data_IF_171023028502
#
_entry.id   IF_171023028502
#
_cell.length_a   1.000
_cell.length_b   1.000
_cell.length_c   1.000
_cell.angle_alpha   90.00
_cell.angle_beta   90.00
_cell.angle_gamma   90.00
#
_symmetry.space_group_name_H-M   'P 1'
#
loop_
_entity.id
_entity.type
_entity.pdbx_description
1 polymer ?
#
# COMPACT_ATOMS: atom_id res chain seq x y z
N UNK A 1 18.08 47.70 49.07
CA UNK A 1 19.06 46.81 48.00
C UNK A 1 18.28 46.29 46.14
N UNK A 2 18.74 46.30 45.77
CA UNK A 2 17.73 45.94 44.46
C UNK A 2 18.03 44.52 44.20
N UNK A 3 16.81 43.84 44.40
CA UNK A 3 17.33 42.43 43.66
C UNK A 3 17.22 42.19 42.14
N UNK A 4 18.10 41.48 41.59
CA UNK A 4 18.18 41.31 40.17
C UNK A 4 17.83 39.95 39.80
N UNK A 5 16.28 39.78 39.20
CA UNK A 5 15.97 38.72 38.81
C UNK A 5 16.42 38.08 37.78
N UNK A 6 16.93 36.56 38.13
CA UNK A 6 18.04 36.09 37.09
C UNK A 6 17.01 35.19 36.10
N UNK A 7 17.03 35.53 34.92
CA UNK A 7 15.67 34.68 34.18
C UNK A 7 17.00 33.57 34.03
N UNK A 8 16.53 32.67 33.87
CA UNK A 8 16.74 30.89 33.45
C UNK A 8 16.63 30.89 32.29
N UNK A 9 17.60 30.81 31.16
CA UNK A 9 17.70 30.00 30.09
C UNK A 9 17.66 28.93 29.50
N UNK A 10 16.61 28.32 28.90
CA UNK A 10 16.51 26.68 29.34
C UNK A 10 16.73 26.53 27.53
N UNK A 11 18.25 26.05 26.96
CA UNK A 11 18.06 26.17 25.65
C UNK A 11 17.53 24.29 25.74
N UNK A 12 16.17 24.18 24.54
CA UNK A 12 16.07 22.92 24.63
C UNK A 12 16.60 22.18 23.87
N UNK A 13 17.71 21.58 24.02
CA UNK A 13 18.45 20.82 22.86
C UNK A 13 17.68 19.68 21.97
N UNK A 14 17.05 19.86 21.31
CA UNK A 14 16.33 18.86 20.40
C UNK A 14 17.35 17.93 19.62
N UNK A 15 17.70 16.64 20.51
CA UNK A 15 17.89 15.54 20.33
C UNK A 15 17.15 15.16 19.29
N UNK A 16 17.80 15.34 17.71
CA UNK A 16 17.75 14.84 16.73
C UNK A 16 17.89 13.28 16.70
N UNK A 17 16.98 12.06 17.44
CA UNK A 17 17.31 10.78 17.54
C UNK A 17 16.88 10.58 15.82
N UNK A 18 18.24 10.03 15.59
CA UNK A 18 18.33 9.07 14.01
C UNK A 18 17.61 8.32 14.02
N UNK A 19 16.09 8.26 13.58
CA UNK A 19 15.39 7.49 13.48
C UNK A 19 16.05 5.67 12.74
N UNK A 20 16.52 4.70 13.34
CA UNK A 20 16.89 3.64 12.90
C UNK A 20 16.13 3.25 11.68
N UNK A 21 16.69 3.35 10.53
CA UNK A 21 15.75 3.36 9.27
C UNK A 21 16.21 1.72 9.14
N UNK A 22 15.12 0.73 9.73
CA UNK A 22 15.48 -0.79 9.70
C UNK A 22 15.39 -0.98 8.32
N UNK A 23 16.71 -1.71 7.85
CA UNK A 23 16.84 -2.23 6.46
C UNK A 23 16.37 -3.36 6.46
N UNK A 24 15.26 -3.74 5.62
CA UNK A 24 14.61 -5.01 5.20
C UNK A 24 16.02 -5.88 4.76
N UNK A 25 15.82 -7.21 5.05
CA UNK A 25 16.79 -7.64 4.77
C UNK A 25 16.39 -8.34 2.76
N UNK A 26 17.40 -8.69 2.04
CA UNK A 26 16.96 -8.92 1.28
C UNK A 26 17.33 -10.39 0.33
N UNK A 27 16.65 -11.72 0.12
CA UNK A 27 17.55 -12.38 -0.31
C UNK A 27 18.52 -12.59 -0.78
N UNK A 28 19.62 -13.59 -1.14
CA UNK A 28 20.48 -13.51 -2.21
C UNK A 28 20.07 -13.44 -3.48
N UNK A 29 18.97 -14.42 -3.83
CA UNK A 29 18.26 -14.51 -5.13
C UNK A 29 17.63 -12.96 -5.40
N UNK A 30 17.09 -12.36 -4.92
CA UNK A 30 16.36 -11.24 -5.61
C UNK A 30 17.59 -9.80 -6.42
N UNK A 31 17.18 -9.70 -7.49
CA UNK A 31 18.53 -8.96 -8.76
C UNK A 31 18.44 -8.05 -8.14
N UNK A 32 19.89 -7.30 -8.04
CA UNK A 32 20.12 -5.86 -7.81
C UNK A 32 19.29 -4.88 -8.02
N UNK A 33 19.40 -4.65 -9.25
CA UNK A 33 18.33 -3.36 -9.81
C UNK A 33 16.84 -3.74 -8.94
N UNK A 34 16.69 -4.78 -8.85
CA UNK A 34 14.61 -5.31 -7.77
C UNK A 34 15.16 -4.80 -6.46
N UNK A 35 16.07 -4.92 -5.70
CA UNK A 35 16.36 -4.41 -4.37
C UNK A 35 16.56 -3.10 -4.70
N UNK A 36 17.54 -2.36 -5.22
CA UNK A 36 18.09 -0.81 -5.81
C UNK A 36 16.48 0.11 -6.09
N UNK A 37 15.42 -0.70 -7.18
CA UNK A 37 14.13 -0.38 -7.16
C UNK A 37 13.40 -0.54 -5.94
N UNK A 38 13.15 -1.31 -5.17
CA UNK A 38 12.30 -1.35 -3.75
C UNK A 38 12.78 -0.41 -2.68
N UNK A 39 14.07 -0.29 -2.52
CA UNK A 39 14.90 1.07 -1.57
C UNK A 39 14.38 1.78 -2.15
N UNK A 40 14.26 2.46 -3.49
CA UNK A 40 13.92 3.81 -4.10
C UNK A 40 12.40 3.92 -3.86
N UNK A 41 12.00 3.14 -4.12
CA UNK A 41 10.72 3.30 -3.61
C UNK A 41 9.67 3.39 -3.04
N UNK A 42 10.46 2.37 -1.31
CA UNK A 42 10.28 3.12 -0.02
C UNK A 42 10.79 4.39 0.01
N UNK A 43 12.02 4.68 -0.02
CA UNK A 43 12.00 5.89 -0.31
C UNK A 43 11.52 7.24 -0.60
N UNK A 44 10.76 6.84 -1.85
CA UNK A 44 9.57 7.83 -2.15
C UNK A 44 8.23 7.90 -1.62
N UNK A 45 8.10 6.30 -1.01
CA UNK A 45 6.50 6.94 0.09
C UNK A 45 7.13 7.40 1.46
N UNK A 46 8.05 7.22 1.60
CA UNK A 46 8.83 8.29 2.95
C UNK A 46 8.76 10.11 2.60
N UNK A 47 8.74 10.04 1.24
CA UNK A 47 8.17 11.60 1.19
C UNK A 47 6.80 11.96 0.98
N UNK A 48 6.06 10.70 1.09
CA UNK A 48 4.34 11.81 0.87
C UNK A 48 3.86 12.44 2.05
N UNK A 49 3.34 14.00 1.43
CA UNK A 49 2.94 14.66 2.69
C UNK A 49 1.87 15.35 1.84
N UNK A 50 0.88 15.17 3.08
CA UNK A 50 -0.83 15.09 3.34
C UNK A 50 -1.28 15.80 4.40
N UNK A 51 -1.73 16.83 4.27
CA UNK A 51 -2.48 17.69 5.46
C UNK A 51 -4.04 16.40 5.66
N UNK A 52 -4.78 16.63 4.91
CA UNK A 52 -6.29 15.67 5.10
C UNK A 52 -5.95 13.90 4.35
N UNK A 53 -6.87 13.44 4.83
CA UNK A 53 -6.91 11.93 4.92
C UNK A 53 -8.41 11.33 4.84
N UNK A 54 -8.92 10.67 3.98
CA UNK A 54 -10.36 9.81 4.18
C UNK A 54 -10.79 9.34 5.75
N UNK A 55 -11.88 9.24 5.94
CA UNK A 55 -12.22 8.58 7.13
C UNK A 55 -11.90 6.73 7.21
N UNK A 56 -11.81 6.03 6.20
CA UNK A 56 -11.49 4.80 5.76
C UNK A 56 -9.85 4.53 5.99
N UNK A 57 -9.38 5.65 5.34
CA UNK A 57 -7.41 6.02 5.42
C UNK A 57 -7.08 5.68 6.51
N UNK A 58 -7.41 6.76 7.60
CA UNK A 58 -7.09 7.05 9.10
C UNK A 58 -7.21 5.53 9.79
N UNK A 59 -8.13 4.81 9.56
CA UNK A 59 -8.61 3.42 10.22
C UNK A 59 -7.28 2.89 10.00
N UNK A 60 -6.89 2.95 8.69
CA UNK A 60 -5.94 1.78 8.04
C UNK A 60 -4.50 2.58 8.79
N UNK A 61 -4.09 3.61 7.71
CA UNK A 61 -2.82 4.08 8.39
C UNK A 61 -2.60 5.29 8.99
N UNK A 62 -3.98 6.10 8.74
CA UNK A 62 -3.87 7.59 9.58
C UNK A 62 -4.00 9.03 8.78
N UNK A 63 -2.72 9.91 9.10
CA UNK A 63 -3.11 10.70 7.79
C UNK A 63 -1.87 10.41 6.89
N UNK A 64 -2.27 10.74 5.62
CA UNK A 64 -1.49 10.71 4.02
C UNK A 64 -0.04 11.18 4.52
N UNK A 65 0.88 10.21 5.19
CA UNK A 65 2.09 10.97 5.19
C UNK A 65 2.75 10.20 5.68
N UNK A 66 4.22 10.41 4.90
CA UNK A 66 5.07 9.39 4.22
C UNK A 66 5.95 8.27 6.09
N UNK A 67 6.20 8.95 7.00
CA UNK A 67 6.83 8.83 7.98
C UNK A 67 5.32 7.17 8.54
N UNK A 68 4.65 7.88 8.40
CA UNK A 68 2.88 6.97 8.74
C UNK A 68 2.92 5.44 7.69
N UNK A 69 3.18 5.98 6.60
CA UNK A 69 3.26 4.69 5.72
C UNK A 69 4.42 4.13 5.98
N UNK A 70 5.45 4.54 5.83
CA UNK A 70 6.89 3.78 6.18
C UNK A 70 7.02 2.67 7.46
N UNK A 71 6.27 3.19 8.54
CA UNK A 71 5.98 2.69 9.81
C UNK A 71 5.45 1.66 9.63
N UNK A 72 4.22 1.66 8.36
CA UNK A 72 3.01 0.50 8.84
C UNK A 72 3.84 -0.58 7.97
N UNK A 73 4.96 -0.07 6.72
CA UNK A 73 5.40 -1.29 6.13
C UNK A 73 6.34 -1.88 7.14
N UNK A 74 7.72 -0.88 7.89
CA UNK A 74 8.14 -1.41 8.86
C UNK A 74 8.25 -2.60 9.70
N UNK A 75 6.71 -2.16 10.20
CA UNK A 75 6.49 -2.75 11.51
C UNK A 75 5.89 -4.40 10.53
N UNK A 76 5.92 -4.67 9.86
CA UNK A 76 4.89 -5.47 8.82
C UNK A 76 5.95 -6.61 8.42
N UNK A 77 6.71 -5.92 7.25
CA UNK A 77 7.49 -6.66 6.79
C UNK A 77 9.12 -6.49 6.64
N UNK A 78 9.93 -7.80 7.05
CA UNK A 78 11.26 -7.20 7.90
C UNK A 78 12.10 -8.11 6.62
N UNK A 79 12.03 -8.85 5.48
CA UNK A 79 12.00 -9.43 4.47
C UNK A 79 11.84 -9.74 3.23
N UNK A 80 12.32 -9.67 2.26
CA UNK A 80 11.74 -9.74 0.89
C UNK A 80 12.52 -11.19 0.25
N UNK A 81 12.13 -11.79 -0.66
CA UNK A 81 12.54 -12.72 -0.94
C UNK A 81 11.62 -12.90 -2.80
N UNK A 82 12.16 -14.14 -3.76
CA UNK A 82 11.70 -14.65 -4.55
C UNK A 82 11.04 -16.25 -4.50
N UNK A 83 9.52 -16.02 -4.95
CA UNK A 83 9.22 -17.18 -5.08
C UNK A 83 7.78 -17.30 -6.54
N UNK A 84 7.53 -18.62 -6.71
CA UNK A 84 6.45 -18.45 -7.64
C UNK A 84 5.01 -18.61 -7.51
N UNK A 85 4.90 -18.36 -5.85
CA UNK A 85 3.44 -17.63 -5.06
C UNK A 85 2.61 -18.53 -5.36
N UNK A 86 2.17 -19.87 -5.84
CA UNK A 86 1.90 -20.83 -6.87
C UNK A 86 0.90 -20.55 -7.82
N UNK A 87 1.97 -19.86 -8.74
CA UNK A 87 1.75 -20.20 -9.75
C UNK A 87 1.55 -18.77 -11.18
N UNK A 88 1.95 -18.64 -12.10
CA UNK A 88 2.63 -17.40 -13.46
C UNK A 88 1.28 -16.26 -13.32
N UNK A 89 0.41 -16.27 -12.31
CA UNK A 89 -0.16 -15.19 -12.25
C UNK A 89 -1.03 -13.85 -11.07
N UNK A 90 0.21 -14.71 -10.37
CA UNK A 90 0.66 -13.55 -8.96
C UNK A 90 2.07 -12.47 -9.21
N UNK A 91 1.35 -11.82 -8.74
CA UNK A 91 2.88 -10.71 -8.55
C UNK A 91 3.66 -10.26 -7.47
N UNK A 92 3.16 -10.55 -6.19
CA UNK A 92 3.89 -11.03 -5.43
C UNK A 92 3.02 -11.68 -4.61
N UNK A 93 3.36 -12.51 -3.01
CA UNK A 93 2.74 -12.65 -1.77
C UNK A 93 3.26 -12.83 -0.15
N UNK A 94 2.83 -13.35 0.45
CA UNK A 94 2.95 -13.71 1.78
C UNK A 94 2.70 -14.81 1.51
N UNK A 95 3.25 -15.68 2.74
CA UNK A 95 3.20 -17.15 3.07
C UNK A 95 2.94 -17.50 4.33
N UNK A 96 2.13 -16.94 4.67
CA UNK A 96 2.21 -16.84 6.70
C UNK A 96 2.31 -17.98 7.47
N UNK A 97 2.69 -19.08 6.77
CA UNK A 97 3.02 -20.33 6.92
C UNK A 97 4.45 -20.86 7.41
N UNK A 98 5.56 -19.56 6.63
CA UNK A 98 6.59 -19.89 6.58
C UNK A 98 7.52 -18.60 6.72
N UNK A 99 6.63 -17.90 6.66
CA UNK A 99 7.08 -16.51 7.39
C UNK A 99 5.85 -15.52 7.60
N UNK A 100 5.68 -14.57 8.63
CA UNK A 100 4.54 -13.78 8.79
C UNK A 100 4.95 -12.06 8.30
N UNK A 101 5.91 -11.45 8.18
CA UNK A 101 6.69 -11.00 7.83
C UNK A 101 7.81 -11.10 6.51
N UNK A 102 7.32 -11.96 5.79
CA UNK A 102 8.47 -12.07 4.59
C UNK A 102 7.49 -11.58 3.56
N UNK A 103 7.97 -10.93 2.36
CA UNK A 103 6.88 -10.55 1.38
C UNK A 103 7.91 -11.50 0.43
N UNK A 104 7.58 -12.35 -1.00
CA UNK A 104 8.24 -12.72 -2.23
C UNK A 104 7.79 -12.15 -2.80
N UNK A 105 8.30 -11.80 -3.84
CA UNK A 105 8.39 -11.42 -4.84
C UNK A 105 8.64 -12.41 -6.53
N UNK A 106 7.25 -12.36 -7.19
CA UNK A 106 7.31 -13.52 -8.50
C UNK A 106 8.21 -12.85 -9.79
N UNK A 107 8.14 -13.25 -10.42
CA UNK A 107 8.51 -12.76 -12.18
C UNK A 107 7.83 -12.06 -12.65
N UNK A 108 6.56 -11.53 -12.64
CA UNK A 108 5.80 -11.07 -12.79
C UNK A 108 5.81 -9.43 -12.15
N UNK A 109 6.52 -9.10 -11.02
CA UNK A 109 7.18 -7.97 -10.38
C UNK A 109 8.41 -7.76 -10.92
N UNK A 110 8.98 -8.74 -11.12
CA UNK A 110 10.60 -8.31 -12.08
C UNK A 110 10.10 -7.97 -13.46
N UNK A 111 9.27 -8.36 -14.29
CA UNK A 111 9.88 -8.28 -15.75
C UNK A 111 8.78 -7.18 -16.46
N UNK A 112 7.71 -6.70 -15.48
CA UNK A 112 6.50 -5.76 -15.96
C UNK A 112 6.87 -4.03 -15.16
N UNK A 113 7.63 -3.45 -15.69
CA UNK A 113 7.67 -1.72 -15.85
C UNK A 113 6.12 -1.19 -15.33
N UNK A 114 6.21 -0.61 -14.15
CA UNK A 114 4.55 -0.13 -13.66
C UNK A 114 5.57 1.16 -13.02
N UNK A 115 4.60 2.22 -13.17
CA UNK A 115 5.06 3.17 -12.15
C UNK A 115 5.25 2.97 -10.70
N UNK A 116 6.10 4.08 -10.39
CA UNK A 116 6.41 3.81 -8.90
C UNK A 116 5.63 3.76 -7.61
N UNK A 117 3.96 4.62 -8.02
CA UNK A 117 3.50 4.63 -7.21
C UNK A 117 2.47 3.02 -6.98
N UNK A 118 2.46 2.85 -8.26
CA UNK A 118 1.47 1.42 -8.15
C UNK A 118 2.51 0.38 -7.67
N UNK A 119 3.67 0.38 -7.65
CA UNK A 119 4.48 -1.02 -7.60
C UNK A 119 4.32 -0.74 -5.97
N UNK A 120 4.37 0.40 -4.93
CA UNK A 120 3.73 0.23 -4.14
C UNK A 120 2.35 -0.08 -3.46
N UNK A 121 1.71 0.07 -4.50
CA UNK A 121 0.12 -0.54 -4.00
C UNK A 121 0.76 -2.03 -3.84
N UNK A 122 1.04 -3.20 -4.91
CA UNK A 122 1.85 -4.48 -4.65
C UNK A 122 2.10 -4.43 -2.93
N UNK A 123 3.63 -3.45 -2.88
CA UNK A 123 4.14 -3.71 -1.43
C UNK A 123 3.29 -3.36 -0.03
N UNK A 124 2.25 -2.32 -0.20
CA UNK A 124 1.74 -2.18 0.81
C UNK A 124 0.42 -3.68 0.95
N UNK A 125 -0.15 -4.05 -0.51
CA UNK A 125 -1.05 -4.91 -0.41
C UNK A 125 -0.83 -6.24 0.50
N UNK A 126 0.86 -6.78 -0.12
CA UNK A 126 1.54 -7.59 0.55
C UNK A 126 1.64 -7.37 2.17
N UNK A 127 1.93 -5.97 2.95
CA UNK A 127 1.88 -5.58 4.45
C UNK A 127 0.70 -6.18 5.08
N UNK A 128 -0.22 -5.95 4.24
CA UNK A 128 -1.91 -6.56 4.74
C UNK A 128 -1.81 -8.15 4.95
N UNK A 129 -1.06 -8.97 4.02
CA UNK A 129 -1.45 -9.94 4.45
C UNK A 129 -0.16 -10.75 5.34
N UNK A 130 0.47 -9.86 6.02
CA UNK A 130 1.84 -9.68 7.36
C UNK A 130 0.19 -10.15 8.79
N UNK A 131 -0.77 -10.01 8.78
CA UNK A 131 -1.26 -8.87 10.16
C UNK A 131 -2.40 -10.21 10.32
N UNK A 132 -1.47 -10.97 11.23
CA UNK A 132 -2.17 -12.49 11.91
C UNK A 132 -3.20 -11.94 12.71
N UNK A 133 -3.46 -10.91 13.31
CA UNK A 133 -4.73 -10.40 14.32
C UNK A 133 -5.91 -10.20 13.57
N UNK A 134 -5.43 -10.03 12.10
CA UNK A 134 -6.85 -9.90 11.06
C UNK A 134 -6.97 -10.95 10.74
N UNK A 135 -6.49 -12.07 10.77
CA UNK A 135 -6.16 -13.50 10.00
C UNK A 135 -6.06 -13.25 8.65
N UNK A 136 -4.62 -12.41 8.76
CA UNK A 136 -3.61 -12.26 7.18
C UNK A 136 -4.87 -11.95 5.86
N UNK A 137 -5.65 -11.07 6.41
CA UNK A 137 -6.58 -10.85 4.91
C UNK A 137 -6.84 -11.30 3.82
N UNK A 138 -6.78 -13.06 3.85
CA UNK A 138 -6.77 -14.00 2.75
C UNK A 138 -7.90 -12.78 1.80
N UNK A 139 -7.07 -13.09 0.54
CA UNK A 139 -8.26 -12.44 -0.77
C UNK A 139 -9.32 -13.93 -0.57
N UNK A 140 -10.37 -13.45 -1.31
CA UNK A 140 -11.73 -13.52 -1.49
C UNK A 140 -11.54 -14.35 -2.98
N UNK A 141 -12.73 -15.27 -3.53
CA UNK A 141 -12.64 -16.04 -4.57
C UNK A 141 -13.31 -14.64 -5.67
N UNK A 142 -13.22 -14.39 -6.93
CA UNK A 142 -14.11 -13.37 -7.54
C UNK A 142 -15.18 -14.55 -8.19
N UNK A 143 -16.46 -13.59 -8.45
CA UNK A 143 -17.44 -14.29 -9.13
C UNK A 143 -17.21 -15.36 -10.15
N UNK A 144 -17.96 -15.76 -11.00
CA UNK A 144 -17.97 -16.32 -11.86
C UNK A 144 -19.38 -16.38 -12.42
N UNK A 145 -19.64 -15.46 -13.76
CA UNK A 145 -18.80 -14.78 -14.56
C UNK A 145 -18.07 -13.53 -13.93
N UNK A 146 -16.81 -12.91 -13.86
CA UNK A 146 -16.31 -11.61 -13.43
C UNK A 146 -16.69 -10.56 -14.00
N UNK A 147 -17.18 -9.34 -14.41
CA UNK A 147 -17.46 -8.66 -15.55
C UNK A 147 -17.36 -7.21 -15.14
N UNK A 148 -16.56 -6.67 -15.71
CA UNK A 148 -16.34 -5.09 -15.13
C UNK A 148 -18.09 -4.22 -16.00
N UNK A 149 -18.16 -3.11 -15.43
CA UNK A 149 -19.55 -1.84 -15.94
C UNK A 149 -19.97 -2.33 -17.34
N UNK A 150 -18.89 -2.55 -18.22
CA UNK A 150 -19.06 -2.30 -19.52
C UNK A 150 -19.73 -4.14 -19.96
N UNK A 151 -19.91 -4.87 -19.45
CA UNK A 151 -20.04 -6.41 -19.36
C UNK A 151 -18.59 -7.21 -19.85
N UNK A 152 -17.29 -6.39 -20.06
CA UNK A 152 -15.97 -6.67 -20.81
C UNK A 152 -15.34 -7.55 -19.26
N UNK A 153 -14.45 -9.10 -19.74
CA UNK A 153 -14.42 -9.92 -18.34
C UNK A 153 -13.07 -9.23 -17.59
N UNK A 154 -13.29 -9.06 -16.57
CA UNK A 154 -12.32 -8.41 -15.34
C UNK A 154 -10.78 -9.26 -15.49
N UNK A 155 -10.03 -8.57 -16.09
CA UNK A 155 -8.43 -8.92 -15.80
C UNK A 155 -7.59 -8.20 -14.82
N UNK A 156 -6.73 -8.55 -14.83
CA UNK A 156 -5.31 -7.99 -13.74
C UNK A 156 -4.68 -6.86 -14.53
N UNK A 157 -4.67 -6.05 -14.48
CA UNK A 157 -4.02 -4.96 -15.13
C UNK A 157 -2.27 -5.01 -15.18
N UNK A 158 -1.78 -6.08 -14.37
CA UNK A 158 -0.63 -6.34 -14.02
C UNK A 158 0.14 -7.34 -15.05
N UNK A 159 -1.09 -8.56 -15.32
CA UNK A 159 -0.84 -9.87 -16.04
C UNK A 159 -1.41 -10.01 -17.15
N UNK A 160 -2.55 -8.62 -17.38
CA UNK A 160 -3.73 -9.98 -18.30
C UNK A 160 -4.43 -10.59 -17.97
N UNK A 161 -3.82 -12.00 -17.17
CA UNK A 161 -5.27 -12.69 -16.67
C UNK A 161 -6.54 -12.61 -16.30
N UNK A 162 -7.38 -13.37 -16.68
CA UNK A 162 -8.46 -13.66 -16.55
C UNK A 162 -8.60 -13.77 -14.51
N UNK A 163 -9.66 -12.41 -14.42
CA UNK A 163 -9.92 -12.68 -12.44
C UNK A 163 -10.98 -13.74 -12.16
N UNK A 164 -11.94 -13.97 -13.05
CA UNK A 164 -13.24 -14.93 -12.99
C UNK A 164 -12.54 -16.22 -12.07
N UNK A 165 -13.01 -16.59 -10.93
CA UNK A 165 -12.80 -17.73 -10.26
C UNK A 165 -11.26 -17.67 -9.45
N UNK A 166 -10.64 -16.86 -9.41
CA UNK A 166 -9.35 -16.82 -8.65
C UNK A 166 -9.83 -16.30 -7.07
N UNK A 167 -8.93 -16.37 -6.38
CA UNK A 167 -8.53 -15.47 -4.96
C UNK A 167 -7.57 -14.27 -5.26
N UNK A 168 -8.71 -13.41 -5.98
CA UNK A 168 -8.38 -12.45 -6.35
C UNK A 168 -8.99 -11.10 -6.39
N UNK A 169 -9.90 -11.10 -5.13
CA UNK A 169 -10.76 -10.13 -4.37
C UNK A 169 -10.60 -9.78 -3.09
N UNK A 170 -11.57 -8.92 -2.72
CA UNK A 170 -11.85 -8.42 -1.51
C UNK A 170 -13.88 -8.50 -1.20
N UNK A 171 -14.06 -8.38 0.24
CA UNK A 171 -15.21 -8.96 0.41
C UNK A 171 -15.64 -7.72 1.73
N UNK A 172 -14.05 -6.78 1.76
CA UNK A 172 -14.31 -5.80 2.75
C UNK A 172 -13.56 -4.56 2.46
N UNK A 173 -13.24 -3.37 3.15
CA UNK A 173 -12.96 -2.35 2.76
C UNK A 173 -11.40 -2.22 3.61
N UNK A 174 -11.03 -3.13 4.12
CA UNK A 174 -9.71 -3.71 5.09
C UNK A 174 -8.91 -4.85 4.10
N UNK A 175 -9.46 -5.47 3.60
CA UNK A 175 -8.61 -6.41 2.54
C UNK A 175 -7.40 -5.43 1.32
N UNK A 176 -6.74 -6.50 1.57
CA UNK A 176 -5.57 -6.36 1.00
C UNK A 176 -5.80 -5.54 -0.65
N UNK A 177 -7.11 -5.69 -1.45
CA UNK A 177 -7.01 -4.46 -2.50
C UNK A 177 -7.71 -3.25 -1.98
N UNK A 178 -8.55 -3.36 -1.42
CA UNK A 178 -9.23 -2.43 -0.88
C UNK A 178 -8.72 -1.37 0.04
N UNK A 179 -7.66 -1.94 0.91
CA UNK A 179 -6.45 -1.13 1.34
C UNK A 179 -5.81 -0.24 0.54
N UNK A 180 -5.08 -0.85 -0.53
CA UNK A 180 -4.10 0.07 -1.57
C UNK A 180 -5.24 0.56 -2.22
N UNK A 181 -6.08 0.31 -2.37
CA UNK A 181 -7.05 1.36 -3.05
C UNK A 181 -7.35 2.36 -2.52
N UNK A 182 -7.43 2.64 -1.17
CA UNK A 182 -7.97 2.98 -0.16
C UNK A 182 -6.73 4.19 0.01
N UNK A 183 -5.41 3.76 0.02
CA UNK A 183 -3.79 4.51 -0.30
C UNK A 183 -3.41 4.92 -1.06
N UNK A 184 -3.94 4.68 -2.03
CA UNK A 184 -3.49 5.47 -3.52
C UNK A 184 -4.77 6.53 -3.93
N UNK A 185 -5.82 6.20 -3.53
CA UNK A 185 -7.26 7.31 -3.24
C UNK A 185 -6.83 8.79 -2.83
N UNK A 186 -5.92 8.23 -1.72
CA UNK A 186 -5.86 9.53 -0.80
C UNK A 186 -4.30 9.89 -1.17
N UNK A 187 -3.11 9.49 -1.87
CA UNK A 187 -2.34 9.76 -2.31
C UNK A 187 -3.20 10.60 -3.64
N UNK A 188 -3.85 10.74 -4.62
CA UNK A 188 -4.26 10.87 -5.37
C UNK A 188 -4.95 12.29 -5.17
N UNK A 189 -5.64 12.85 -3.94
CA UNK A 189 -6.83 13.58 -3.73
C UNK A 189 -6.23 14.14 -2.32
N UNK A 190 -4.63 14.60 -1.62
CA UNK A 190 -4.26 14.76 -0.32
C UNK A 190 -3.24 15.41 -0.25
N UNK A 191 -2.35 14.52 -1.17
CA UNK A 191 -0.81 14.26 -1.10
C UNK A 191 -0.35 16.01 -1.95
N UNK A 192 0.16 16.70 -1.16
CA UNK A 192 0.34 18.06 -1.14
C UNK A 192 1.84 17.98 -2.23
N UNK A 193 2.36 17.62 -1.91
CA UNK A 193 3.43 17.59 -3.04
C UNK A 193 3.92 16.43 -4.16
N UNK A 194 2.88 15.36 -4.03
CA UNK A 194 3.12 14.57 -5.47
C UNK A 194 2.80 15.22 -6.87
N UNK A 195 3.03 15.25 -8.10
CA UNK A 195 3.25 15.35 -9.53
C UNK A 195 1.93 15.23 -9.80
N UNK A 196 1.32 15.69 -10.18
CA UNK A 196 0.05 15.35 -11.15
C UNK A 196 0.23 14.07 -12.16
N UNK A 197 1.25 13.91 -12.44
CA UNK A 197 1.52 12.25 -13.02
C UNK A 197 1.56 11.56 -11.93
N UNK A 198 2.12 11.52 -10.92
CA UNK A 198 1.67 10.76 -9.37
C UNK A 198 0.11 10.51 -8.98
N UNK A 199 -0.49 11.29 -8.86
CA UNK A 199 -1.75 11.83 -8.46
C UNK A 199 -2.78 11.21 -9.38
N UNK A 200 -2.09 10.87 -10.81
CA UNK A 200 -3.31 10.28 -12.52
C UNK A 200 -2.91 9.11 -12.23
N UNK A 201 -1.57 8.67 -12.08
CA UNK A 201 -0.99 6.85 -11.83
C UNK A 201 -1.57 6.50 -10.57
N UNK A 202 -1.84 7.17 -9.55
CA UNK A 202 -2.79 6.66 -8.05
C UNK A 202 -4.00 6.23 -8.68
N UNK A 203 -4.60 7.61 -9.15
CA UNK A 203 -6.11 7.58 -9.41
C UNK A 203 -6.22 6.28 -10.63
N UNK A 204 -5.89 6.01 -10.98
CA UNK A 204 -5.79 4.64 -12.28
C UNK A 204 -5.79 3.18 -11.83
N UNK A 205 -4.67 3.31 -10.92
CA UNK A 205 -4.32 1.79 -10.34
C UNK A 205 -5.67 1.97 -9.12
N UNK A 206 -6.29 2.91 -8.11
CA UNK A 206 -7.06 2.84 -7.08
C UNK A 206 -8.45 1.99 -8.00
N UNK A 207 -8.48 2.93 -9.06
CA UNK A 207 -9.84 2.92 -9.42
C UNK A 207 -9.83 0.88 -10.32
N UNK A 208 -8.81 0.24 -10.99
CA UNK A 208 -8.61 -0.80 -11.15
C UNK A 208 -8.57 -1.57 -9.87
N UNK A 209 -8.22 -1.48 -9.13
CA UNK A 209 -8.61 -2.61 -7.67
C UNK A 209 -9.26 -2.18 -7.17
N UNK A 210 -9.93 -1.26 -7.22
CA UNK A 210 -11.53 -0.93 -6.83
C UNK A 210 -12.49 -1.69 -7.32
N UNK A 211 -12.48 -2.38 -8.65
CA UNK A 211 -13.04 -3.53 -9.37
C UNK A 211 -12.88 -4.99 -8.46
N UNK A 212 -11.89 -4.76 -8.06
CA UNK A 212 -11.76 -5.91 -7.16
C UNK A 212 -12.05 -6.34 -5.52
N UNK A 213 -13.48 -5.42 -5.15
CA UNK A 213 -13.82 -5.18 -3.79
C UNK A 213 -15.42 -5.63 -4.38
N UNK A 214 -16.12 -6.91 -3.95
CA UNK A 214 -17.26 -7.26 -4.30
C UNK A 214 -18.21 -7.79 -3.62
N UNK A 215 -18.33 -7.26 -2.48
CA UNK A 215 -18.88 -7.33 -1.16
C UNK A 215 -19.51 -5.50 -1.83
N UNK A 216 -21.19 -5.75 -1.54
CA UNK A 216 -21.81 -4.51 -1.64
C UNK A 216 -21.80 -3.31 -0.91
N UNK A 217 -21.61 -3.63 0.50
CA UNK A 217 -21.83 -2.95 1.58
C UNK A 217 -20.14 -2.32 1.35
N UNK A 218 -18.85 -2.95 1.66
CA UNK A 218 -18.18 -2.85 1.35
C UNK A 218 -17.54 -1.43 0.27
N UNK A 219 -18.15 -2.47 -1.24
CA UNK A 219 -18.37 -0.84 -2.22
C UNK A 219 -19.07 0.28 -2.35
N UNK A 220 -20.33 0.76 -1.01
CA UNK A 220 -21.17 1.75 -0.93
C UNK A 220 -19.96 2.38 0.03
N UNK A 221 -19.52 1.56 1.00
CA UNK A 221 -18.53 2.46 2.10
C UNK A 221 -17.47 3.38 1.42
N UNK A 222 -16.73 2.41 0.37
CA UNK A 222 -16.12 3.19 -0.13
C UNK A 222 -15.96 4.14 -0.92
N UNK A 223 -17.20 3.97 -1.74
CA UNK A 223 -17.89 5.41 -2.59
C UNK A 223 -18.40 6.77 -2.00
N UNK A 224 -18.74 5.99 -0.55
CA UNK A 224 -19.41 7.52 0.62
C UNK A 224 -17.93 8.24 0.61
N UNK A 225 -16.46 7.35 0.53
CA UNK A 225 -15.89 8.13 1.39
C UNK A 225 -14.94 8.46 0.37
N UNK A 226 -14.94 8.03 -0.44
CA UNK A 226 -13.49 8.26 -2.06
C UNK A 226 -14.15 9.12 -2.93
N UNK A 227 -15.32 8.49 -3.14
CA UNK A 227 -16.19 9.48 -4.56
C UNK A 227 -17.14 10.69 -4.37
N UNK A 228 -17.68 10.23 -3.32
CA UNK A 228 -18.98 11.05 -3.56
C UNK A 228 -18.85 12.72 -3.02
N UNK A 229 -17.31 12.50 -1.88
CA UNK A 229 -17.10 13.77 -1.13
C UNK A 229 -16.26 14.13 -2.61
N UNK A 230 -16.97 15.36 -3.39
CA UNK A 230 -16.31 16.20 -4.63
C UNK A 230 -16.04 17.62 -3.75
N UNK A 231 -16.17 17.77 -2.73
CA UNK A 231 -16.14 19.07 -2.32
C UNK A 231 -14.78 19.76 -0.96
N UNK A 232 -13.82 18.85 -1.07
CA UNK A 232 -12.78 18.79 0.04
C UNK A 232 -11.45 19.33 -0.44
#
# INVERSE_FOLDING_TARGET
MKGKSMKTLVILSALLLPVLASAYTFDKEVPEEIKTQMVNDLSFIDTIEGEKSSALHQQIFGLVNGPVYTQFFNSRVTAIGMNACGGGKAVACVIPYYSNSKMWLTENFVKFSHPQVSRMMVVFHEARHTEVKNGNFPHATCPTPFKDADGTDMKSIWTGATLAGEPACDKTPFGSYGSSMIMLKNIQKFCSNCTDKVKMDAGIYADDQFKRVTDQNAIQAIRKDLYNNVNL
#
